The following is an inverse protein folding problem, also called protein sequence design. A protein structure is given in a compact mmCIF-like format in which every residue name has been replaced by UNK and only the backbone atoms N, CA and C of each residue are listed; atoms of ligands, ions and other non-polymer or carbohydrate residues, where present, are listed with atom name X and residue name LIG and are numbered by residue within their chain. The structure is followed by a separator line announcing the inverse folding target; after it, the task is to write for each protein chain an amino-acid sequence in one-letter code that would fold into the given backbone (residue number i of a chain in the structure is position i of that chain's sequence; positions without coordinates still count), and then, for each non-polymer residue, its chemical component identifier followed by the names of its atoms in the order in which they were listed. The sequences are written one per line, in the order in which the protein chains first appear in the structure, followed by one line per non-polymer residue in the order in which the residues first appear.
data_IF_386440749640
#
_entry.id   IF_386440749640
#
_cell.length_a   1.000
_cell.length_b   1.000
_cell.length_c   1.000
_cell.angle_alpha   90.00
_cell.angle_beta   90.00
_cell.angle_gamma   90.00
#
_symmetry.space_group_name_H-M   'P 1'
#
loop_
_entity.id
_entity.type
_entity.pdbx_description
1 polymer ?
#
# COMPACT_ATOMS: atom_id res chain seq x y z
N UNK A 1 7.54 -10.30 -9.94
CA UNK A 1 8.91 -10.71 -10.68
C UNK A 1 9.80 -9.95 -10.87
N UNK A 2 9.69 -8.10 -11.37
CA UNK A 2 10.49 -7.54 -10.93
C UNK A 2 11.06 -6.89 -10.03
N UNK A 3 11.31 -7.21 -8.68
CA UNK A 3 11.46 -6.61 -7.79
C UNK A 3 13.00 -7.05 -7.63
N UNK A 4 13.66 -5.94 -7.67
CA UNK A 4 15.45 -6.35 -7.39
C UNK A 4 15.64 -6.71 -5.66
N UNK A 5 16.18 -7.62 -5.93
CA UNK A 5 17.31 -8.12 -4.54
C UNK A 5 16.40 -8.06 -2.94
N UNK A 6 16.04 -9.52 -3.64
CA UNK A 6 15.30 -9.92 -2.32
C UNK A 6 15.59 -11.29 -1.84
N UNK A 7 15.60 -12.02 -0.91
CA UNK A 7 15.85 -13.29 -0.37
C UNK A 7 14.74 -14.04 -0.64
N UNK A 8 13.29 -13.79 -0.29
CA UNK A 8 12.42 -14.09 -0.11
C UNK A 8 11.19 -14.05 -1.50
N UNK A 9 10.59 -14.99 -2.14
CA UNK A 9 10.49 -15.24 -3.41
C UNK A 9 9.18 -16.35 -3.43
N UNK A 10 8.24 -15.94 -4.05
CA UNK A 10 7.09 -16.75 -4.05
C UNK A 10 6.18 -17.44 -5.92
N UNK A 11 5.80 -18.70 -6.35
CA UNK A 11 5.32 -18.24 -7.32
C UNK A 11 3.84 -18.58 -7.48
N UNK A 12 2.76 -17.80 -8.05
CA UNK A 12 1.64 -17.71 -7.53
C UNK A 12 1.04 -19.14 -8.64
N UNK A 13 0.08 -19.70 -8.03
CA UNK A 13 -0.40 -20.61 -9.20
C UNK A 13 -1.61 -20.63 -9.11
N UNK A 14 -2.93 -20.75 -9.92
CA UNK A 14 -4.27 -20.96 -10.18
C UNK A 14 -4.76 -22.41 -8.95
N UNK A 15 -5.30 -21.64 -8.28
CA UNK A 15 -6.17 -22.42 -6.80
C UNK A 15 -7.75 -21.83 -6.52
N UNK A 16 -8.57 -22.56 -5.48
CA UNK A 16 -9.91 -22.07 -5.06
C UNK A 16 -9.87 -20.52 -5.05
N UNK A 17 -11.11 -20.07 -5.35
CA UNK A 17 -10.37 -18.38 -5.08
C UNK A 17 -9.67 -17.49 -5.76
N UNK A 18 -8.87 -17.93 -6.67
CA UNK A 18 -8.10 -17.09 -7.08
C UNK A 18 -7.40 -17.74 -8.57
N UNK A 19 -8.53 -18.09 -9.38
CA UNK A 19 -8.27 -19.08 -10.85
C UNK A 19 -7.40 -18.16 -12.04
N UNK A 20 -7.14 -17.16 -11.91
CA UNK A 20 -6.65 -16.25 -12.76
C UNK A 20 -5.45 -15.41 -11.92
N UNK A 21 -4.59 -15.88 -11.50
CA UNK A 21 -3.55 -14.61 -10.44
C UNK A 21 -3.01 -14.18 -10.79
N UNK A 22 -2.21 -12.83 -10.33
CA UNK A 22 -1.54 -11.71 -11.30
C UNK A 22 -0.09 -12.43 -11.17
N UNK A 23 0.21 -12.50 -12.62
CA UNK A 23 2.08 -12.97 -12.51
C UNK A 23 1.76 -14.58 -12.50
N UNK A 24 0.55 -15.50 -12.64
CA UNK A 24 0.20 -17.16 -12.82
C UNK A 24 1.75 -17.28 -13.42
N UNK A 25 2.45 -18.70 -12.66
CA UNK A 25 3.71 -19.20 -13.32
C UNK A 25 5.04 -18.44 -13.22
N UNK A 26 4.72 -17.12 -12.49
CA UNK A 26 6.05 -16.47 -12.69
C UNK A 26 6.80 -16.31 -11.52
N UNK A 27 8.05 -16.56 -10.85
CA UNK A 27 8.92 -16.19 -9.77
C UNK A 27 8.73 -14.66 -9.48
N UNK A 28 8.13 -14.34 -8.33
CA UNK A 28 7.53 -13.13 -7.88
C UNK A 28 8.76 -12.98 -6.33
N UNK A 29 9.69 -12.10 -6.38
CA UNK A 29 10.18 -11.65 -5.43
C UNK A 29 9.79 -10.28 -4.61
N UNK A 30 9.92 -10.47 -3.02
CA UNK A 30 9.47 -9.54 -1.72
C UNK A 30 9.82 -9.49 -0.80
N UNK A 31 8.88 -9.12 -0.13
CA UNK A 31 8.90 -8.98 1.32
C UNK A 31 7.87 -10.34 1.95
N UNK A 32 8.46 -11.21 2.71
CA UNK A 32 7.39 -11.94 3.64
C UNK A 32 7.15 -10.96 4.81
N UNK A 33 5.75 -10.57 5.01
CA UNK A 33 5.10 -10.37 6.58
C UNK A 33 4.15 -11.60 7.33
N UNK A 34 4.50 -12.32 7.07
CA UNK A 34 3.57 -13.24 7.65
C UNK A 34 3.77 -13.84 9.25
N UNK A 35 5.12 -13.42 10.13
CA UNK A 35 5.60 -13.50 10.79
C UNK A 35 5.71 -11.70 11.15
N UNK A 36 5.15 -10.67 11.03
CA UNK A 36 5.36 -9.39 10.95
C UNK A 36 3.99 -9.08 11.99
N UNK A 37 4.69 -8.42 13.46
CA UNK A 37 3.98 -8.09 14.23
C UNK A 37 3.07 -6.58 14.01
N UNK A 38 2.23 -6.76 13.49
CA UNK A 38 0.61 -5.64 13.29
C UNK A 38 0.85 -4.83 14.88
N UNK A 39 1.35 -3.99 14.99
CA UNK A 39 1.15 -2.81 15.91
C UNK A 39 0.12 -1.82 15.41
N UNK A 40 -1.40 -2.14 15.61
CA UNK A 40 -2.47 -1.86 15.15
C UNK A 40 -2.52 -0.50 15.61
N UNK A 41 -2.00 0.36 16.93
CA UNK A 41 -2.03 1.67 16.97
C UNK A 41 -0.97 2.94 16.01
N UNK A 42 -0.27 2.28 14.94
CA UNK A 42 0.69 2.92 14.12
C UNK A 42 -0.08 3.32 12.97
N UNK A 43 -1.38 2.51 12.81
CA UNK A 43 -1.81 2.63 11.42
C UNK A 43 -1.65 2.30 10.30
N UNK A 44 -2.13 2.72 8.88
CA UNK A 44 -1.58 2.15 7.81
C UNK A 44 -0.42 2.05 7.92
N UNK A 45 0.35 1.17 7.14
CA UNK A 45 1.88 0.99 7.41
C UNK A 45 1.99 1.73 5.30
N UNK A 46 2.75 2.54 5.68
CA UNK A 46 3.28 2.95 4.50
C UNK A 46 4.20 2.80 3.57
N UNK A 47 5.61 2.22 4.66
CA UNK A 47 6.63 1.51 4.11
C UNK A 47 6.80 0.10 2.81
N UNK A 48 5.60 -0.67 2.82
CA UNK A 48 5.26 -1.51 1.45
C UNK A 48 5.38 -1.23 0.44
N UNK A 49 4.61 0.22 0.58
CA UNK A 49 4.02 1.26 -1.06
C UNK A 49 5.03 1.47 -1.32
N UNK A 50 5.89 2.01 -0.51
CA UNK A 50 7.24 2.79 -1.07
C UNK A 50 8.53 2.34 -1.03
N UNK A 51 8.28 1.05 -0.48
CA UNK A 51 9.46 0.32 -0.40
C UNK A 51 9.50 -0.68 -1.96
N UNK A 52 8.08 -1.01 -2.24
CA UNK A 52 7.42 -1.62 -3.39
C UNK A 52 8.01 -0.26 -4.58
N UNK A 53 7.30 0.61 -4.39
CA UNK A 53 7.89 1.93 -5.65
C UNK A 53 9.18 2.04 -5.89
N UNK A 54 10.21 1.63 -5.03
CA UNK A 54 11.48 2.35 -4.95
C UNK A 54 12.38 1.26 -5.88
N UNK A 55 11.88 -0.12 -5.86
CA UNK A 55 12.69 -1.24 -6.11
C UNK A 55 11.64 -1.90 -7.32
N UNK A 56 10.88 -1.17 -7.68
CA UNK A 56 10.02 -1.44 -8.54
C UNK A 56 11.70 -0.72 -10.03
N UNK A 57 11.37 -1.34 -11.26
CA UNK A 57 12.44 -0.45 -12.60
C UNK A 57 11.72 0.48 -13.16
N UNK A 58 10.54 0.26 -13.54
CA UNK A 58 9.47 1.19 -14.14
C UNK A 58 8.56 1.83 -13.49
N UNK A 59 9.12 2.77 -12.98
CA UNK A 59 8.53 3.80 -12.21
C UNK A 59 7.26 4.46 -12.66
N UNK A 60 7.25 4.61 -14.16
CA UNK A 60 6.11 5.73 -14.68
C UNK A 60 5.12 4.56 -14.84
N UNK A 61 4.96 3.25 -14.82
CA UNK A 61 3.93 2.44 -15.11
C UNK A 61 3.75 1.79 -13.57
N UNK A 62 4.28 2.18 -12.34
CA UNK A 62 4.12 1.85 -11.38
C UNK A 62 2.63 1.79 -10.81
N UNK A 63 2.40 3.12 -10.67
CA UNK A 63 0.94 3.51 -10.79
C UNK A 63 0.16 3.55 -12.18
N UNK A 64 -0.67 2.78 -11.89
CA UNK A 64 -1.20 2.40 -13.46
C UNK A 64 -2.00 3.70 -14.24
N UNK A 65 -2.21 3.53 -15.34
CA UNK A 65 -2.63 4.62 -16.37
C UNK A 65 -4.38 4.58 -15.99
N UNK A 66 -4.93 3.88 -15.37
CA UNK A 66 -6.26 3.83 -15.34
C UNK A 66 -6.71 4.54 -14.04
N UNK A 67 -5.55 4.73 -13.31
CA UNK A 67 -5.91 5.63 -11.92
C UNK A 67 -6.83 4.85 -10.67
N UNK A 68 -6.73 4.16 -10.92
CA UNK A 68 -7.37 2.72 -9.52
C UNK A 68 -6.50 3.17 -8.65
N UNK A 69 -5.48 3.20 -8.48
CA UNK A 69 -4.90 3.68 -7.57
C UNK A 69 -5.25 5.08 -6.03
N UNK A 70 -5.82 5.72 -7.56
CA UNK A 70 -6.39 7.30 -6.72
C UNK A 70 -7.66 7.07 -6.25
N UNK A 71 -8.17 6.07 -6.61
CA UNK A 71 -9.80 5.83 -6.08
C UNK A 71 -9.82 4.57 -4.85
N UNK A 72 -8.63 3.62 -4.73
CA UNK A 72 -8.33 3.21 -3.57
C UNK A 72 -8.01 4.38 -2.76
N UNK A 73 -7.48 4.76 -2.68
CA UNK A 73 -6.64 6.27 -1.94
C UNK A 73 -7.44 6.96 -1.50
N UNK A 74 -8.41 7.35 -2.27
CA UNK A 74 -9.93 8.09 -2.45
C UNK A 74 -9.35 9.55 -2.94
N UNK A 75 -8.14 9.48 -3.20
CA UNK A 75 -7.37 11.34 -4.19
C UNK A 75 -6.19 10.99 -4.94
N UNK A 76 -6.00 11.65 -5.77
CA UNK A 76 -4.55 11.32 -6.33
C UNK A 76 -3.02 12.43 -5.28
N UNK A 77 -3.61 12.64 -4.20
CA UNK A 77 -2.86 13.32 -3.00
C UNK A 77 -1.62 11.84 -2.58
N UNK A 78 -1.86 10.55 -2.28
CA UNK A 78 -0.57 10.02 -2.03
C UNK A 78 -0.09 9.53 -2.68
N UNK A 79 -0.37 9.51 -4.12
CA UNK A 79 0.27 8.68 -5.34
C UNK A 79 1.67 9.91 -5.51
N UNK A 80 1.08 11.20 -5.75
CA UNK A 80 1.73 12.12 -6.08
C UNK A 80 2.94 12.40 -4.80
N UNK A 81 2.15 12.00 -3.39
CA UNK A 81 3.57 12.27 -2.51
C UNK A 81 4.61 10.87 -2.20
N UNK A 82 4.31 10.17 -2.75
CA UNK A 82 5.45 8.98 -2.97
C UNK A 82 6.06 9.02 -4.27
N UNK A 83 5.39 9.57 -5.75
CA UNK A 83 6.36 9.55 -6.74
C UNK A 83 7.34 11.00 -5.86
N UNK A 84 6.64 12.16 -4.99
CA UNK A 84 7.67 13.17 -4.41
C UNK A 84 8.76 12.72 -3.66
N UNK A 85 8.80 11.30 -3.33
CA UNK A 85 9.57 10.55 -2.33
C UNK A 85 9.67 11.30 -1.14
N UNK A 86 8.28 11.36 -0.61
CA UNK A 86 7.87 11.45 0.86
C UNK A 86 8.32 10.62 1.63
N UNK A 87 8.30 10.95 2.76
CA UNK A 87 8.07 9.48 3.89
C UNK A 87 7.03 9.54 4.26
N UNK A 88 6.88 8.29 5.14
CA UNK A 88 5.96 7.93 5.94
C UNK A 88 5.20 9.12 6.42
N UNK A 89 6.22 9.40 7.63
CA UNK A 89 5.53 10.38 8.85
C UNK A 89 5.27 11.38 7.91
N UNK A 90 6.03 11.61 7.19
CA UNK A 90 5.65 13.44 5.99
C UNK A 90 3.99 13.62 5.62
N UNK A 91 3.94 12.22 5.11
CA UNK A 91 2.71 11.75 4.73
C UNK A 91 1.37 11.78 5.52
N UNK A 92 1.81 11.19 6.65
CA UNK A 92 0.79 10.86 7.62
C UNK A 92 0.39 12.23 8.69
N UNK A 93 1.38 12.94 8.63
CA UNK A 93 1.31 14.32 8.83
C UNK A 93 0.24 15.40 8.21
N UNK A 94 0.22 14.71 6.90
CA UNK A 94 -0.78 15.59 6.18
C UNK A 94 -2.23 15.15 6.27
N UNK A 95 -2.56 13.78 6.72
CA UNK A 95 -3.98 13.50 7.03
C UNK A 95 -4.23 13.92 8.11
N UNK A 96 -3.37 14.10 9.17
CA UNK A 96 -4.02 14.54 10.70
C UNK A 96 -5.06 15.62 11.23
N UNK A 97 -4.86 16.73 9.92
CA UNK A 97 -6.56 17.54 10.27
C UNK A 97 -7.00 16.64 9.66
N UNK A 98 -7.98 16.29 8.44
CA UNK A 98 -9.03 15.61 8.17
C UNK A 98 -9.21 14.55 8.94
N UNK A 99 -8.29 13.62 9.33
CA UNK A 99 -8.45 12.95 10.52
C UNK A 99 -9.11 13.37 11.81
N UNK A 100 -8.69 14.83 12.27
CA UNK A 100 -9.47 15.25 13.53
C UNK A 100 -10.75 15.79 13.16
N UNK A 101 -11.07 16.13 12.07
CA UNK A 101 -11.82 16.80 11.76
C UNK A 101 -13.48 15.58 11.33
N UNK A 102 -12.48 13.93 10.92
CA UNK A 102 -13.99 13.18 11.09
C UNK A 102 -13.56 12.57 12.73
N UNK A 103 -12.50 12.49 13.12
CA UNK A 103 -12.75 11.50 14.61
C UNK A 103 -13.63 12.99 15.20
N UNK A 104 -14.38 13.99 15.10
CA UNK A 104 -15.29 15.02 16.07
C UNK A 104 -17.12 14.76 14.90
N UNK A 105 -16.84 14.44 13.83
CA UNK A 105 -17.89 14.04 12.87
C UNK A 105 -18.53 12.66 13.42
N UNK A 106 -17.98 11.78 13.86
CA UNK A 106 -17.89 10.29 13.92
C UNK A 106 -18.66 10.27 15.59
N UNK A 107 -17.76 10.82 16.32
CA UNK A 107 -18.67 10.81 17.96
C UNK A 107 -20.35 11.24 17.92
N UNK A 108 -21.26 11.73 17.08
CA UNK A 108 -22.47 11.20 17.10
C UNK A 108 -22.61 10.26 16.81
N UNK A 109 -22.36 9.60 15.86
CA UNK A 109 -22.60 7.90 15.46
C UNK A 109 -22.20 6.88 16.14
N UNK A 110 -20.91 6.95 17.74
CA UNK A 110 -20.19 5.49 17.80
C UNK A 110 -21.56 5.42 18.97
N UNK A 111 -21.62 4.16 18.71
CA UNK A 111 -22.86 3.14 19.81
C UNK A 111 -21.97 2.58 20.74
N UNK A 112 -20.22 2.69 20.34
CA UNK A 112 -19.47 2.01 21.88
C UNK A 112 -18.27 2.76 22.15
N UNK A 113 -18.38 2.74 23.33
CA UNK A 113 -17.08 3.62 24.18
C UNK A 113 -16.30 3.61 23.24
#
# INVERSE_FOLDING_TARGET
PYYKNRTFSFTPYPMEGAKHPKFEGKKCYGVDLRSEYININSGINLNYIIDAYKNYPNKKNFFLKNRFFDKLAGSNKLRRQIEAGMSPKEIKKGWEKELNEFKKIRENYLIYP
#
